data_IF_712778777859
#
_entry.id   IF_712778777859
#
_cell.length_a   1.000
_cell.length_b   1.000
_cell.length_c   1.000
_cell.angle_alpha   90.00
_cell.angle_beta   90.00
_cell.angle_gamma   90.00
#
_symmetry.space_group_name_H-M   'P 1'
#
loop_
_entity.id
_entity.type
_entity.pdbx_description
1 polymer ?
#
# COMPACT_ATOMS: atom_id res chain seq x y z
N UNK A 1 27.43 -12.88 -13.21
CA UNK A 1 25.70 -12.29 -13.24
C UNK A 1 25.57 -11.80 -11.80
N UNK A 2 25.06 -10.58 -11.68
CA UNK A 2 24.87 -9.69 -10.51
C UNK A 2 23.22 -10.59 -10.34
N UNK A 3 23.30 -10.99 -9.30
CA UNK A 3 21.72 -11.40 -9.33
C UNK A 3 21.28 -10.16 -8.30
N UNK A 4 20.33 -9.66 -8.60
CA UNK A 4 19.82 -8.13 -7.79
C UNK A 4 18.67 -9.46 -6.79
N UNK A 5 19.50 -8.91 -5.62
CA UNK A 5 18.51 -9.55 -4.60
C UNK A 5 17.66 -8.65 -3.61
N UNK A 6 17.06 -9.10 -2.21
CA UNK A 6 16.55 -8.15 -1.44
C UNK A 6 17.77 -7.36 -0.81
N UNK A 7 18.59 -8.02 -0.60
CA UNK A 7 19.84 -7.69 0.32
C UNK A 7 20.96 -6.87 -0.52
N UNK A 8 20.98 -6.87 -1.82
CA UNK A 8 21.59 -6.35 -3.02
C UNK A 8 21.02 -5.35 -4.20
N UNK A 9 20.59 -4.08 -3.18
CA UNK A 9 20.00 -3.18 -3.89
C UNK A 9 18.63 -2.90 -4.05
N UNK A 10 17.73 -4.42 -4.29
CA UNK A 10 16.69 -4.14 -4.02
C UNK A 10 15.70 -3.92 -3.07
N UNK A 11 16.22 -4.03 -1.89
CA UNK A 11 15.30 -3.86 -0.27
C UNK A 11 14.83 -2.14 -0.32
N UNK A 12 15.49 -1.13 -1.11
CA UNK A 12 15.32 0.22 -1.04
C UNK A 12 14.16 0.72 -1.87
N UNK A 13 14.02 0.17 -3.06
CA UNK A 13 13.10 0.40 -4.25
C UNK A 13 11.88 -0.58 -3.71
N UNK A 14 11.96 -1.87 -3.19
CA UNK A 14 10.84 -2.52 -3.28
C UNK A 14 10.41 -2.01 -1.58
N UNK A 15 10.78 -1.46 -0.64
CA UNK A 15 10.55 -0.92 0.47
C UNK A 15 9.18 0.09 0.08
N UNK A 16 10.29 1.49 -0.76
CA UNK A 16 9.49 2.21 -1.02
C UNK A 16 8.15 2.04 -1.87
N UNK A 17 8.01 1.16 -2.88
CA UNK A 17 7.39 0.79 -3.52
C UNK A 17 6.17 0.38 -2.81
N UNK A 18 6.13 -0.57 -1.88
CA UNK A 18 5.33 -1.50 -1.04
C UNK A 18 4.57 -0.31 0.13
N UNK A 19 5.72 0.67 0.57
CA UNK A 19 4.98 1.76 1.17
C UNK A 19 4.27 2.60 0.60
N UNK A 20 4.98 3.12 -0.53
CA UNK A 20 4.02 4.12 -1.47
C UNK A 20 2.27 3.30 -1.78
N UNK A 21 2.66 2.28 -2.20
CA UNK A 21 1.33 1.23 -2.30
C UNK A 21 0.47 1.24 -1.19
N UNK A 22 0.74 1.44 0.08
CA UNK A 22 0.29 1.37 1.20
C UNK A 22 -0.50 2.63 1.58
N UNK A 23 0.25 3.69 1.40
CA UNK A 23 -0.25 5.34 1.21
C UNK A 23 -1.44 5.50 0.25
N UNK A 24 -0.84 5.23 -0.97
CA UNK A 24 -2.57 5.45 -1.32
C UNK A 24 -3.36 4.90 -1.03
N UNK A 25 -3.07 3.43 -0.98
CA UNK A 25 -4.71 2.52 -0.90
C UNK A 25 -5.22 3.24 0.32
N UNK A 26 -4.74 3.90 1.07
CA UNK A 26 -5.29 4.67 2.53
C UNK A 26 -5.77 6.00 2.13
N UNK A 27 -5.09 6.94 1.40
CA UNK A 27 -5.23 8.20 1.15
C UNK A 27 -6.15 8.84 0.05
N UNK A 28 -6.09 7.81 -0.65
CA UNK A 28 -6.85 8.09 -1.98
C UNK A 28 -8.56 7.33 -1.58
N UNK A 29 -8.67 6.27 -0.89
CA UNK A 29 -10.03 6.36 -0.17
C UNK A 29 -10.39 7.11 0.80
N UNK A 30 -9.66 7.33 1.81
CA UNK A 30 -9.99 8.64 2.64
C UNK A 30 -10.69 9.71 1.94
N UNK A 31 -9.58 10.43 0.83
CA UNK A 31 -9.71 11.93 0.19
C UNK A 31 -11.18 11.72 -0.17
N UNK A 32 -11.50 10.71 -0.58
CA UNK A 32 -12.50 10.33 -1.66
C UNK A 32 -14.11 10.38 -0.62
N UNK A 33 -14.05 10.04 0.41
CA UNK A 33 -14.75 9.58 1.53
C UNK A 33 -15.22 11.03 1.92
N UNK A 34 -14.38 12.14 2.28
CA UNK A 34 -14.21 13.28 3.04
C UNK A 34 -15.16 14.16 2.65
N UNK A 35 -14.46 14.10 0.81
CA UNK A 35 -14.97 15.00 -0.13
C UNK A 35 -16.29 14.68 -0.10
N UNK A 36 -17.26 13.30 0.01
CA UNK A 36 -18.24 12.93 -0.54
C UNK A 36 -19.10 13.31 0.62
N UNK A 37 -18.73 13.25 1.84
CA UNK A 37 -19.70 13.24 3.01
C UNK A 37 -20.04 14.63 3.57
N UNK A 38 -18.93 15.48 3.21
CA UNK A 38 -19.13 16.99 2.90
C UNK A 38 -20.15 17.65 2.07
N UNK A 39 -20.11 17.05 1.06
CA UNK A 39 -21.29 17.49 -0.02
C UNK A 39 -22.38 16.65 -0.06
N UNK A 40 -22.76 15.62 0.50
CA UNK A 40 -23.93 15.04 1.54
C UNK A 40 -24.44 15.84 2.66
N UNK A 41 -23.58 16.32 3.72
CA UNK A 41 -23.86 17.23 4.41
C UNK A 41 -24.46 18.60 4.02
N UNK A 42 -24.02 19.06 2.94
CA UNK A 42 -24.87 20.68 2.97
C UNK A 42 -26.61 20.40 2.26
N UNK A 43 -25.85 19.01 1.32
CA UNK A 43 -27.46 18.83 0.39
C UNK A 43 -28.92 18.46 1.78
N UNK A 44 -28.10 17.77 2.71
CA UNK A 44 -29.10 17.12 4.21
C UNK A 44 -29.20 18.57 5.00
N UNK A 45 -28.51 19.25 4.96
CA UNK A 45 -28.70 20.31 5.75
C UNK A 45 -30.00 21.27 5.05
N UNK A 46 -30.00 21.63 3.52
CA UNK A 46 -30.79 22.26 2.72
C UNK A 46 -32.53 21.11 2.88
N UNK A 47 -32.11 20.43 3.48
CA UNK A 47 -33.56 19.21 3.28
C UNK A 47 -34.30 19.46 1.60
N UNK A 48 -32.95 19.07 0.65
CA UNK A 48 -33.87 19.41 -1.24
C UNK A 48 -33.57 17.66 -1.11
N UNK A 49 -35.02 16.86 -1.24
CA UNK A 49 -35.38 15.76 -1.18
C UNK A 49 -34.30 15.15 -2.66
N UNK A 50 -34.59 15.80 -3.71
CA UNK A 50 -34.08 15.50 -5.10
C UNK A 50 -32.65 15.38 -4.73
N UNK A 51 -32.26 16.70 -4.39
CA UNK A 51 -30.51 16.34 -4.15
C UNK A 51 -30.16 15.69 -3.24
N UNK A 52 -30.62 15.24 -2.12
CA UNK A 52 -30.21 14.49 -1.74
C UNK A 52 -30.11 13.12 -2.04
N UNK A 53 -31.05 12.15 -2.97
CA UNK A 53 -30.93 11.32 -3.58
C UNK A 53 -30.27 10.93 -4.35
N UNK A 54 -29.75 12.40 -5.24
CA UNK A 54 -28.79 12.65 -6.15
C UNK A 54 -27.48 12.26 -6.09
N UNK A 55 -27.08 13.54 -4.81
CA UNK A 55 -25.95 12.90 -4.26
C UNK A 55 -25.47 11.37 -3.35
N UNK A 56 -26.43 11.06 -2.86
CA UNK A 56 -26.45 9.81 -2.40
C UNK A 56 -25.86 8.53 -2.81
N UNK A 57 -26.53 8.63 -4.26
CA UNK A 57 -26.05 8.10 -5.62
C UNK A 57 -24.72 8.06 -6.38
N UNK A 58 -24.51 9.38 -6.66
CA UNK A 58 -23.21 10.05 -6.34
C UNK A 58 -22.01 9.72 -5.35
N UNK A 59 -22.24 9.41 -3.94
CA UNK A 59 -21.92 9.19 -2.95
C UNK A 59 -21.41 7.32 -3.19
N UNK A 60 -22.45 6.57 -3.59
CA UNK A 60 -22.20 5.27 -3.50
C UNK A 60 -21.26 4.43 -4.77
N UNK A 61 -21.36 5.90 -5.60
CA UNK A 61 -20.19 5.77 -7.05
C UNK A 61 -18.84 5.70 -5.88
N UNK A 62 -18.48 7.05 -5.32
CA UNK A 62 -17.36 7.63 -5.06
C UNK A 62 -16.70 6.05 -4.10
N UNK A 63 -17.53 5.81 -2.84
CA UNK A 63 -17.53 4.66 -2.26
C UNK A 63 -17.26 3.10 -2.96
N UNK A 64 -17.89 3.38 -3.61
CA UNK A 64 -17.72 2.11 -4.97
C UNK A 64 -15.87 2.13 -5.42
N UNK A 65 -15.59 3.12 -5.68
CA UNK A 65 -14.57 3.65 -6.66
C UNK A 65 -13.44 3.42 -5.58
N UNK A 66 -13.90 4.04 -4.15
CA UNK A 66 -12.86 4.46 -3.05
C UNK A 66 -12.44 2.31 -3.00
N UNK A 67 -13.66 1.79 -3.06
CA UNK A 67 -13.10 0.43 -2.33
C UNK A 67 -13.04 -0.11 -3.46
N UNK A 68 -12.61 0.06 -4.85
CA UNK A 68 -12.17 -0.62 -5.80
C UNK A 68 -10.66 -0.54 -5.82
N UNK A 69 -10.37 0.77 -5.79
CA UNK A 69 -8.73 1.38 -5.36
C UNK A 69 -8.28 0.45 -4.40
N UNK A 70 -8.94 0.62 -3.12
CA UNK A 70 -8.14 -0.19 -2.01
C UNK A 70 -7.89 -1.71 -2.26
N UNK A 71 -9.16 -1.98 -3.12
CA UNK A 71 -9.19 -3.63 -3.41
C UNK A 71 -8.01 -4.03 -4.26
N UNK A 72 -7.64 -3.09 -5.59
CA UNK A 72 -6.81 -3.59 -6.41
C UNK A 72 -5.47 -3.39 -5.64
N UNK A 73 -5.31 -2.31 -4.98
CA UNK A 73 -3.48 -2.38 -4.52
C UNK A 73 -3.70 -3.87 -3.63
N UNK A 74 -4.87 -3.85 -2.78
CA UNK A 74 -4.09 -5.28 -2.18
C UNK A 74 -3.52 -6.29 -2.74
N UNK A 75 -4.45 -6.24 -3.94
CA UNK A 75 -4.34 -7.31 -4.95
C UNK A 75 -3.24 -7.41 -4.96
N UNK A 76 -2.82 -6.19 -6.27
CA UNK A 76 -1.22 -5.81 -6.80
C UNK A 76 -0.32 -6.68 -5.41
N UNK A 77 -0.54 -6.20 -4.18
CA UNK A 77 0.17 -6.34 -2.93
C UNK A 77 0.34 -8.05 -2.66
N UNK A 78 -0.71 -8.46 -2.77
CA UNK A 78 -0.69 -10.02 -2.41
C UNK A 78 0.16 -10.88 -3.31
N UNK A 79 -0.54 -9.96 -5.10
CA UNK A 79 0.01 -10.86 -6.02
C UNK A 79 1.72 -11.11 -6.12
N UNK A 80 2.28 -9.76 -5.77
CA UNK A 80 3.20 -9.33 -5.67
C UNK A 80 4.18 -10.37 -4.46
N UNK A 81 3.23 -11.21 -3.20
CA UNK A 81 3.94 -11.92 -2.32
C UNK A 81 3.90 -13.31 -2.67
N UNK A 82 3.35 -13.58 -3.79
CA UNK A 82 2.78 -15.30 -4.95
C UNK A 82 3.62 -15.05 -5.89
N UNK A 83 4.01 -14.42 -6.88
CA UNK A 83 4.88 -14.11 -8.23
C UNK A 83 6.40 -14.18 -7.57
N UNK A 84 7.26 -14.55 -8.32
CA UNK A 84 9.13 -14.82 -7.99
C UNK A 84 9.42 -16.26 -7.50
N UNK A 85 10.66 -15.95 -7.07
CA UNK A 85 11.73 -17.39 -6.64
C UNK A 85 11.34 -16.81 -4.77
N UNK A 86 11.27 -17.53 -3.96
CA UNK A 86 11.42 -17.52 -2.24
C UNK A 86 12.30 -15.97 -1.70
N UNK A 87 13.36 -16.16 -2.19
CA UNK A 87 13.81 -14.48 -2.21
C UNK A 87 13.30 -13.27 -2.06
N UNK A 88 12.49 -13.57 -3.20
CA UNK A 88 12.12 -11.90 -3.67
C UNK A 88 10.43 -12.36 -2.99
N UNK A 89 9.72 -13.43 -2.67
CA UNK A 89 8.77 -13.64 -1.82
C UNK A 89 8.96 -12.94 -0.57
N UNK A 90 10.02 -13.63 -0.05
CA UNK A 90 10.28 -12.89 1.57
C UNK A 90 10.84 -11.49 2.00
N UNK A 91 11.41 -10.84 0.71
CA UNK A 91 11.65 -9.89 0.32
C UNK A 91 10.28 -8.75 0.40
N UNK A 92 9.63 -9.19 -0.38
CA UNK A 92 8.22 -8.65 -0.52
C UNK A 92 7.82 -8.39 0.30
N UNK A 93 7.28 -9.30 1.56
CA UNK A 93 6.57 -10.02 2.78
C UNK A 93 7.26 -8.98 3.78
N UNK A 94 8.68 -9.04 3.84
CA UNK A 94 8.93 -8.30 5.18
C UNK A 94 10.13 -6.74 4.78
N UNK A 95 9.55 -6.03 3.33
CA UNK A 95 9.78 -5.11 3.37
C UNK A 95 9.51 -3.78 3.81
N UNK A 96 8.52 -4.09 4.40
CA UNK A 96 7.95 -2.55 5.77
C UNK A 96 8.05 -3.03 6.86
N UNK A 97 8.85 -4.34 7.12
CA UNK A 97 8.97 -4.89 8.91
C UNK A 97 10.77 -5.12 8.98
N UNK A 98 11.60 -4.08 8.17
CA UNK A 98 12.73 -3.62 8.44
C UNK A 98 12.89 -2.60 9.69
N UNK A 99 13.52 -3.75 10.56
CA UNK A 99 13.52 -2.79 11.91
C UNK A 99 15.03 -2.20 11.91
N UNK A 100 16.22 -2.68 11.38
CA UNK A 100 17.78 -1.70 11.09
C UNK A 100 17.79 -1.50 10.07
N UNK A 101 17.24 -0.52 9.05
CA UNK A 101 17.78 -0.37 7.53
C UNK A 101 18.65 0.51 7.71
N UNK A 102 19.83 -0.15 6.27
CA UNK A 102 21.27 0.47 6.84
C UNK A 102 21.04 2.05 6.11
N UNK A 103 21.74 2.67 7.20
CA UNK A 103 21.43 4.55 6.91
C UNK A 103 22.13 4.85 5.60
N UNK A 104 23.29 4.12 4.52
CA UNK A 104 23.81 4.49 3.56
C UNK A 104 22.73 3.99 1.85
N UNK A 105 22.82 2.39 2.37
CA UNK A 105 21.94 2.26 1.31
C UNK A 105 20.50 2.00 1.52
N UNK A 106 19.75 2.28 2.82
CA UNK A 106 18.67 1.63 2.69
C UNK A 106 17.93 0.72 3.15
N UNK A 107 18.94 -0.88 2.95
CA UNK A 107 18.84 -1.76 2.92
C UNK A 107 18.23 -2.48 3.71
N UNK A 108 17.55 -3.57 4.27
CA UNK A 108 16.84 -4.08 5.34
C UNK A 108 17.91 -4.96 6.00
N UNK A 109 18.65 -5.79 5.24
CA UNK A 109 19.91 -6.15 5.71
C UNK A 109 21.13 -6.02 4.83
N UNK A 110 22.32 -5.29 5.79
CA UNK A 110 23.90 -5.38 5.55
C UNK A 110 24.28 -6.47 4.42
N UNK A 111 24.95 -6.02 3.39
CA UNK A 111 25.63 -8.10 2.76
C UNK A 111 26.70 -9.02 3.52
N UNK A 112 26.44 -9.00 4.54
CA UNK A 112 27.49 -9.85 5.68
C UNK A 112 26.99 -11.35 5.67
N UNK A 113 26.59 -12.17 4.53
CA UNK A 113 26.14 -12.93 4.64
C UNK A 113 24.74 -13.50 4.90
N UNK A 114 23.82 -12.29 5.53
CA UNK A 114 22.79 -13.00 6.24
C UNK A 114 21.03 -13.02 5.38
N UNK A 115 20.45 -13.66 5.80
CA UNK A 115 19.10 -13.95 5.32
C UNK A 115 18.47 -12.68 5.61
N UNK A 116 17.46 -12.48 4.63
CA UNK A 116 16.58 -11.69 5.26
C UNK A 116 15.20 -11.93 6.25
N UNK A 117 14.87 -12.36 7.27
CA UNK A 117 13.81 -12.94 7.58
C UNK A 117 12.46 -12.24 8.19
N UNK A 118 11.75 -12.42 7.12
CA UNK A 118 10.54 -11.52 6.84
C UNK A 118 9.26 -11.62 7.92
N UNK A 119 9.81 -12.74 8.66
CA UNK A 119 8.35 -12.63 9.58
C UNK A 119 8.80 -12.33 10.91
N UNK A 120 10.27 -11.47 11.10
CA UNK A 120 11.21 -11.16 12.07
C UNK A 120 11.24 -9.49 11.95
N UNK A 121 11.23 -9.06 10.22
CA UNK A 121 12.10 -8.24 10.12
C UNK A 121 13.53 -8.02 10.43
N UNK A 122 14.40 -9.35 10.95
CA UNK A 122 15.32 -9.24 11.23
C UNK A 122 16.47 -10.10 10.21
N UNK A 123 17.78 -9.66 9.94
CA UNK A 123 18.96 -10.83 9.26
C UNK A 123 19.34 -11.49 10.16
N UNK A 124 19.43 -12.61 9.64
CA UNK A 124 19.71 -13.87 10.42
C UNK A 124 21.03 -14.60 9.49
#
# INVERSE_FOLDING_TARGET
MLILNCTNGLGPIVGFIKGALGIIQILIPIGLIIWGTIDLGKAVIASDEKKIKENQQLLMKRALSAAMVFLVATLVSVLMGFVGNTEWQECWKGATKCKSPNPITGECCSDDGKTFNADTGTCK
#
